data_IF_113908734600
#
_entry.id   IF_113908734600
#
_cell.length_a   1.000
_cell.length_b   1.000
_cell.length_c   1.000
_cell.angle_alpha   90.00
_cell.angle_beta   90.00
_cell.angle_gamma   90.00
#
_symmetry.space_group_name_H-M   'P 1'
#
loop_
_entity.id
_entity.type
_entity.pdbx_description
1 polymer ?
#
# COMPACT_ATOMS: atom_id res chain seq x y z
N UNK A 1 -32.80 6.08 -3.39
CA UNK A 1 -31.61 7.58 -3.73
C UNK A 1 -32.00 8.33 -2.67
N UNK A 2 -33.06 8.52 -1.67
CA UNK A 2 -33.29 9.01 -0.82
C UNK A 2 -32.81 9.77 0.30
N UNK A 3 -31.85 8.61 0.21
CA UNK A 3 -30.33 9.38 1.47
C UNK A 3 -29.29 10.22 0.76
N UNK A 4 -28.71 9.97 -0.06
CA UNK A 4 -28.13 10.40 -0.71
C UNK A 4 -28.55 12.54 -0.58
N UNK A 5 -29.93 12.41 -1.20
CA UNK A 5 -30.91 13.63 -1.53
C UNK A 5 -31.26 14.07 0.05
N UNK A 6 -30.67 14.05 1.07
CA UNK A 6 -31.21 14.48 2.48
C UNK A 6 -29.76 14.52 3.97
N UNK A 7 -28.81 13.75 3.16
CA UNK A 7 -27.57 13.81 3.94
C UNK A 7 -26.98 15.33 3.92
N UNK A 8 -26.53 15.42 5.16
CA UNK A 8 -25.98 17.01 5.27
C UNK A 8 -24.16 16.70 5.10
N UNK A 9 -23.55 17.96 4.65
CA UNK A 9 -22.29 17.76 5.25
C UNK A 9 -21.52 17.39 6.75
N UNK A 10 -20.75 16.27 6.72
CA UNK A 10 -20.25 15.41 7.87
C UNK A 10 -21.17 14.60 8.23
N UNK A 11 -22.27 14.25 7.75
CA UNK A 11 -23.49 12.70 8.37
C UNK A 11 -22.21 11.78 7.57
N UNK A 12 -22.40 10.95 8.49
CA UNK A 12 -22.01 9.44 8.24
C UNK A 12 -23.13 8.37 7.87
N UNK A 13 -22.70 7.98 6.30
CA UNK A 13 -23.52 6.42 6.00
C UNK A 13 -23.08 5.37 6.20
N UNK A 14 -23.77 4.39 7.06
CA UNK A 14 -23.48 2.99 6.59
C UNK A 14 -23.78 2.61 5.49
N UNK A 15 -23.19 1.54 4.51
CA UNK A 15 -23.04 1.08 3.71
C UNK A 15 -22.97 -0.50 4.09
N UNK A 16 -23.54 -1.17 4.07
CA UNK A 16 -24.20 -3.23 4.71
C UNK A 16 -24.32 -3.17 3.29
N UNK A 17 -23.86 -4.22 2.64
CA UNK A 17 -23.67 -4.87 1.78
C UNK A 17 -23.77 -6.84 1.59
N UNK A 18 -24.96 -7.47 1.10
CA UNK A 18 -25.11 -8.78 0.92
C UNK A 18 -24.76 -9.57 -0.34
N UNK A 19 -23.73 -10.54 0.02
CA UNK A 19 -23.34 -11.30 0.56
C UNK A 19 -22.00 -9.92 1.34
N UNK A 20 -21.68 -9.72 2.88
CA UNK A 20 -20.92 -9.02 3.65
C UNK A 20 -19.35 -9.36 2.90
N UNK A 21 -18.59 -8.28 2.39
CA UNK A 21 -17.44 -8.74 1.60
C UNK A 21 -16.21 -9.84 2.23
N UNK A 22 -16.21 -10.60 1.75
CA UNK A 22 -14.98 -11.76 2.34
C UNK A 22 -13.79 -11.66 1.97
N UNK A 23 -13.46 -11.11 3.01
CA UNK A 23 -12.01 -10.32 2.30
C UNK A 23 -10.79 -10.74 4.20
N UNK A 24 -10.00 -11.52 4.10
CA UNK A 24 -9.42 -11.75 5.21
C UNK A 24 -8.12 -11.31 5.47
N UNK A 25 -7.19 -10.37 4.39
CA UNK A 25 -6.23 -9.59 4.12
C UNK A 25 -6.29 -8.69 5.48
N UNK A 26 -5.44 -8.50 6.50
CA UNK A 26 -4.95 -7.81 7.45
C UNK A 26 -5.17 -8.76 8.86
N UNK A 27 -5.91 -9.80 8.67
CA UNK A 27 -6.37 -10.37 9.98
C UNK A 27 -5.04 -11.30 10.32
N UNK A 28 -4.76 -12.22 11.96
CA UNK A 28 -4.08 -13.12 11.28
C UNK A 28 -4.47 -14.24 10.64
N UNK A 29 -3.69 -15.48 10.63
CA UNK A 29 -4.21 -16.71 9.82
C UNK A 29 -5.35 -17.40 10.71
N UNK A 30 -5.17 -17.58 11.72
CA UNK A 30 -6.55 -18.14 12.64
C UNK A 30 -7.65 -17.21 12.71
N UNK A 31 -7.60 -15.78 12.64
CA UNK A 31 -8.75 -14.98 12.50
C UNK A 31 -9.64 -15.16 11.56
N UNK A 32 -8.33 -15.04 10.63
CA UNK A 32 -9.09 -14.87 9.11
C UNK A 32 -9.71 -16.26 8.45
N UNK A 33 -9.60 -17.34 9.31
CA UNK A 33 -10.00 -18.70 8.77
C UNK A 33 -11.67 -18.38 9.97
N UNK A 34 -11.57 -18.16 10.96
CA UNK A 34 -12.46 -17.96 11.61
C UNK A 34 -13.50 -16.96 11.03
N UNK A 35 -13.23 -16.11 10.20
CA UNK A 35 -13.91 -15.17 9.83
C UNK A 35 -14.74 -15.92 8.16
N UNK A 36 -13.78 -16.40 7.64
CA UNK A 36 -13.94 -16.95 6.32
C UNK A 36 -15.50 -18.32 6.42
N UNK A 37 -14.47 -19.12 7.42
CA UNK A 37 -15.86 -20.07 7.60
C UNK A 37 -17.42 -20.03 8.12
N UNK A 38 -17.24 -18.46 8.33
CA UNK A 38 -18.72 -18.04 8.55
C UNK A 38 -19.32 -18.12 7.35
N UNK A 39 -19.09 -17.60 6.18
CA UNK A 39 -19.26 -17.78 4.51
C UNK A 39 -19.29 -19.12 4.13
N UNK A 40 -18.95 -20.16 4.74
CA UNK A 40 -19.02 -21.61 4.46
C UNK A 40 -17.39 -21.64 3.36
N UNK A 41 -16.26 -20.51 3.60
CA UNK A 41 -15.27 -20.93 2.81
C UNK A 41 -14.08 -21.23 3.30
N UNK A 42 -13.57 -22.38 2.67
CA UNK A 42 -12.08 -23.03 3.18
C UNK A 42 -11.28 -22.06 3.31
N UNK A 43 -10.06 -22.42 3.80
CA UNK A 43 -8.79 -21.54 3.92
C UNK A 43 -8.01 -22.41 3.28
N UNK A 44 -7.05 -22.42 2.58
CA UNK A 44 -5.91 -22.81 2.31
C UNK A 44 -4.68 -21.69 2.58
N UNK A 45 -3.69 -22.32 3.45
CA UNK A 45 -2.45 -21.17 3.97
C UNK A 45 -1.73 -21.85 3.40
N UNK A 46 -0.85 -20.71 2.70
CA UNK A 46 0.35 -20.38 2.34
C UNK A 46 1.58 -19.48 2.78
N UNK A 47 2.80 -19.72 2.61
CA UNK A 47 3.63 -18.60 3.19
C UNK A 47 4.07 -19.03 4.95
N UNK A 48 3.44 -18.10 5.87
CA UNK A 48 3.80 -18.45 7.14
C UNK A 48 2.45 -19.32 7.47
N UNK A 49 2.03 -20.39 8.14
CA UNK A 49 0.83 -21.39 7.85
C UNK A 49 0.57 -20.75 9.62
N UNK A 50 1.69 -20.52 10.25
CA UNK A 50 1.00 -20.04 12.03
C UNK A 50 0.08 -18.89 11.92
N UNK A 51 -0.64 -19.43 13.23
CA UNK A 51 -1.74 -19.04 13.70
C UNK A 51 -1.51 -17.60 13.88
N UNK A 52 -0.43 -16.94 14.12
CA UNK A 52 -0.52 -15.74 14.32
C UNK A 52 0.48 -14.94 13.37
N UNK A 53 0.59 -15.54 12.14
CA UNK A 53 1.18 -14.86 11.24
C UNK A 53 -0.15 -13.71 9.99
N UNK A 54 -0.39 -13.04 9.77
CA UNK A 54 -0.26 -11.41 9.05
C UNK A 54 -0.72 -12.69 8.25
N UNK A 55 -2.40 -12.43 7.48
CA UNK A 55 -2.77 -12.25 6.30
C UNK A 55 -2.40 -11.62 4.92
N UNK A 56 -1.29 -11.40 4.34
CA UNK A 56 -1.26 -10.72 3.36
C UNK A 56 -2.00 -10.66 2.31
N UNK A 57 -2.02 -11.73 1.34
CA UNK A 57 -2.76 -12.04 0.30
C UNK A 57 -3.58 -12.79 0.49
N UNK A 58 -4.73 -12.77 -0.69
CA UNK A 58 -5.80 -14.08 -0.52
C UNK A 58 -6.34 -14.11 -1.87
N UNK A 59 -6.28 -14.85 -2.61
CA UNK A 59 -7.19 -15.77 -3.61
C UNK A 59 -7.77 -16.55 -3.78
N UNK A 60 -8.93 -16.34 -4.43
CA UNK A 60 -9.58 -15.10 -4.98
C UNK A 60 -9.85 -14.04 -4.16
N UNK A 61 -9.32 -13.13 -4.29
CA UNK A 61 -9.56 -11.85 -3.32
C UNK A 61 -11.06 -11.06 -3.37
N UNK A 62 -11.87 -11.53 -4.83
CA UNK A 62 -13.32 -10.78 -4.69
C UNK A 62 -14.09 -12.12 -4.41
N UNK A 63 -15.28 -11.35 -3.48
CA UNK A 63 -16.09 -11.98 -2.56
C UNK A 63 -16.98 -13.02 -3.39
N UNK A 64 -17.30 -12.71 -4.94
CA UNK A 64 -18.26 -13.51 -5.34
C UNK A 64 -17.47 -14.54 -5.92
N UNK A 65 -16.60 -14.24 -6.23
CA UNK A 65 -15.47 -15.63 -6.66
C UNK A 65 -15.07 -16.84 -5.48
N UNK A 66 -14.79 -16.06 -4.44
CA UNK A 66 -14.51 -16.56 -3.40
C UNK A 66 -16.04 -17.51 -2.39
N UNK A 67 -16.96 -17.25 -2.83
CA UNK A 67 -18.13 -17.89 -2.80
C UNK A 67 -18.22 -18.97 -3.78
N UNK A 68 -18.32 -18.79 -5.10
CA UNK A 68 -18.25 -19.62 -6.02
C UNK A 68 -17.32 -20.63 -6.11
N UNK A 69 -15.85 -20.44 -5.56
CA UNK A 69 -15.06 -21.79 -5.82
C UNK A 69 -15.27 -22.26 -4.22
N UNK A 70 -15.64 -21.70 -2.84
CA UNK A 70 -15.72 -22.00 -1.86
C UNK A 70 -14.77 -22.65 -1.41
N UNK A 71 -13.17 -22.08 -1.68
CA UNK A 71 -12.65 -22.05 -1.21
C UNK A 71 -11.51 -20.64 -1.56
N UNK A 72 -10.68 -20.23 -0.35
CA UNK A 72 -9.70 -19.58 -1.11
C UNK A 72 -7.81 -19.95 -0.28
N UNK A 73 -7.29 -19.34 -0.94
CA UNK A 73 -5.40 -18.95 -0.70
C UNK A 73 -5.07 -18.40 0.14
N UNK A 74 -4.79 -17.88 1.11
CA UNK A 74 -4.46 -17.18 2.21
C UNK A 74 -2.86 -16.88 2.26
N UNK A 75 -1.85 -15.83 2.04
CA UNK A 75 -0.63 -16.30 1.89
C UNK A 75 -0.09 -15.55 3.07
N UNK A 76 0.20 -15.88 4.19
CA UNK A 76 0.70 -15.74 5.49
C UNK A 76 1.94 -14.83 5.59
N UNK A 77 2.22 -13.58 5.94
CA UNK A 77 3.61 -13.41 6.55
C UNK A 77 3.74 -13.01 8.13
N UNK A 78 4.87 -12.55 8.67
CA UNK A 78 5.56 -12.82 10.05
C UNK A 78 4.94 -10.30 10.07
N UNK A 79 4.28 -10.21 11.38
CA UNK A 79 3.74 -9.58 11.65
C UNK A 79 4.68 -8.39 11.04
N UNK A 80 6.31 -8.63 11.81
CA UNK A 80 7.41 -7.47 11.38
C UNK A 80 7.89 -7.87 10.12
N UNK A 81 7.15 -8.03 9.55
CA UNK A 81 7.79 -8.01 7.86
C UNK A 81 6.68 -6.95 7.32
N UNK A 82 6.18 -6.70 7.58
CA UNK A 82 5.06 -5.65 6.96
C UNK A 82 5.34 -3.94 7.38
N UNK A 83 6.24 -3.40 7.01
CA UNK A 83 5.86 -1.95 6.30
C UNK A 83 5.43 -1.18 7.01
N UNK A 84 4.99 -0.45 8.06
CA UNK A 84 4.30 0.60 8.35
C UNK A 84 4.90 1.91 7.67
N UNK A 85 3.82 2.55 6.69
CA UNK A 85 3.89 4.30 6.24
C UNK A 85 2.36 4.97 7.25
N UNK A 86 2.94 6.13 6.74
CA UNK A 86 2.47 7.29 7.38
C UNK A 86 2.29 8.48 6.12
N UNK A 87 0.98 8.23 5.47
CA UNK A 87 0.70 9.20 4.55
C UNK A 87 0.44 10.76 5.36
N UNK A 88 0.89 11.67 4.23
CA UNK A 88 0.59 12.89 5.36
C UNK A 88 1.18 14.02 4.41
N UNK A 89 0.83 13.79 2.97
CA UNK A 89 0.27 14.73 1.92
C UNK A 89 -1.15 15.20 1.79
N UNK A 90 -0.79 16.69 1.69
CA UNK A 90 -2.27 17.19 1.82
C UNK A 90 -2.89 16.76 -0.19
N UNK A 91 -2.61 16.48 -1.11
CA UNK A 91 -2.31 15.86 -2.15
C UNK A 91 -3.05 15.00 -2.46
N UNK A 92 -4.52 14.91 -2.47
CA UNK A 92 -5.30 13.81 -3.14
C UNK A 92 -4.83 13.11 -4.46
N UNK A 93 -4.45 13.89 -5.32
CA UNK A 93 -4.03 12.69 -6.14
C UNK A 93 -2.96 11.61 -6.09
N UNK A 94 -1.64 12.14 -5.48
CA UNK A 94 -0.59 11.00 -4.78
C UNK A 94 -0.88 10.62 -3.92
N UNK A 95 -2.14 11.00 -3.05
CA UNK A 95 -2.76 9.76 -1.67
C UNK A 95 -3.30 8.81 -2.22
N UNK A 96 -3.63 8.94 -3.66
CA UNK A 96 -5.12 8.41 -4.12
C UNK A 96 -4.30 7.51 -4.51
N UNK A 97 -3.73 7.76 -5.84
CA UNK A 97 -2.45 7.32 -6.76
C UNK A 97 -1.68 5.96 -5.55
N UNK A 98 -1.23 6.26 -4.75
CA UNK A 98 -0.52 5.18 -4.10
C UNK A 98 -1.36 3.88 -3.42
N UNK A 99 -2.46 4.41 -3.07
CA UNK A 99 -3.43 3.41 -2.29
C UNK A 99 -3.93 2.51 -3.19
N UNK A 100 -4.55 3.02 -4.20
CA UNK A 100 -5.04 2.43 -5.79
C UNK A 100 -4.08 1.12 -6.00
N UNK A 101 -2.69 1.69 -6.58
CA UNK A 101 -1.25 1.25 -6.92
C UNK A 101 -1.22 -0.42 -5.80
N UNK A 102 -1.17 0.49 -4.49
CA UNK A 102 -0.50 -0.91 -3.53
C UNK A 102 -1.46 -1.69 -3.05
N UNK A 103 -3.04 -1.33 -3.26
CA UNK A 103 -4.43 -1.93 -3.06
C UNK A 103 -4.71 -1.46 -1.72
N UNK A 104 -4.29 -0.66 -1.01
CA UNK A 104 -4.09 0.10 0.49
C UNK A 104 -5.64 1.07 0.28
N UNK A 105 -6.32 1.32 -1.25
CA UNK A 105 -7.35 1.67 -0.96
C UNK A 105 -9.04 0.78 -0.70
N UNK A 106 -8.67 -0.65 -0.74
CA UNK A 106 -9.78 -1.77 -0.82
C UNK A 106 -9.06 -2.48 0.03
N UNK A 107 -7.94 -2.50 0.78
CA UNK A 107 -7.40 -4.06 1.55
C UNK A 107 -6.41 -3.25 2.56
N UNK A 108 -6.46 -3.70 3.83
CA UNK A 108 -6.06 -2.96 4.99
C UNK A 108 -4.30 -3.08 4.80
N UNK A 109 -3.95 -4.31 4.26
CA UNK A 109 -2.34 -4.72 4.00
C UNK A 109 -2.20 -4.32 2.45
N UNK A 110 -1.30 -3.70 1.48
CA UNK A 110 -0.30 -2.95 0.42
C UNK A 110 0.27 -4.09 0.13
N UNK A 111 0.50 -3.90 -1.14
CA UNK A 111 1.65 -4.69 -1.76
C UNK A 111 2.92 -3.86 -2.52
N UNK A 112 3.92 -3.40 -2.59
CA UNK A 112 5.13 -3.12 -3.46
C UNK A 112 6.17 -4.07 -4.44
N UNK A 113 6.30 -3.76 -4.94
CA UNK A 113 7.32 -4.92 -5.67
C UNK A 113 8.37 -4.07 -5.64
N UNK A 114 9.29 -4.65 -5.45
CA UNK A 114 10.82 -3.53 -5.15
C UNK A 114 11.15 -3.67 -6.57
N UNK A 115 11.88 -2.49 -7.12
CA UNK A 115 12.14 -2.13 -8.67
C UNK A 115 13.90 -2.40 -8.49
N UNK A 116 14.34 -1.61 -7.23
CA UNK A 116 15.71 -1.50 -6.96
C UNK A 116 16.07 -1.39 -5.71
N UNK A 117 16.77 -2.05 -4.82
CA UNK A 117 17.26 -2.03 -3.79
C UNK A 117 18.90 -2.39 -3.84
N UNK A 118 19.98 -1.26 -3.71
CA UNK A 118 21.62 -1.87 -3.62
C UNK A 118 22.06 -1.31 -2.25
N UNK A 119 22.96 -1.97 -1.63
CA UNK A 119 23.16 -1.88 -0.18
C UNK A 119 24.12 -0.17 -0.49
N UNK A 120 24.14 0.91 -0.31
CA UNK A 120 25.08 1.76 -0.10
C UNK A 120 24.02 3.09 -1.08
N UNK A 121 22.73 2.13 -1.62
CA UNK A 121 22.13 3.39 -2.39
C UNK A 121 21.32 3.98 -1.36
N UNK A 122 21.31 5.35 -1.63
CA UNK A 122 20.67 6.73 -1.08
C UNK A 122 19.44 6.55 -1.11
N UNK A 123 18.54 5.38 -1.57
CA UNK A 123 17.42 5.32 -1.90
C UNK A 123 16.75 3.57 -1.97
N UNK A 124 15.23 3.81 -2.36
CA UNK A 124 15.11 2.40 -2.13
C UNK A 124 13.61 2.95 -3.00
N UNK A 125 13.51 2.05 -4.47
CA UNK A 125 12.85 2.23 -5.40
C UNK A 125 11.45 1.13 -5.52
N UNK A 126 10.62 1.23 -5.91
CA UNK A 126 9.19 0.18 -6.17
C UNK A 126 8.56 1.09 -7.77
N UNK A 127 8.67 -0.50 -7.99
CA UNK A 127 7.25 -0.36 -9.36
C UNK A 127 6.19 0.43 -8.82
N UNK A 128 5.61 1.33 -10.25
CA UNK A 128 4.33 1.79 -10.01
C UNK A 128 3.29 1.63 -11.00
N UNK A 129 2.54 2.18 -11.84
CA UNK A 129 1.65 1.88 -12.70
C UNK A 129 1.60 3.33 -13.51
N UNK A 130 2.17 2.81 -14.67
CA UNK A 130 2.36 4.10 -15.63
C UNK A 130 1.27 4.94 -15.91
N UNK A 131 -0.04 3.90 -16.68
CA UNK A 131 -0.80 3.98 -16.72
C UNK A 131 -1.79 5.09 -15.75
N UNK A 132 -1.62 5.21 -14.95
CA UNK A 132 -3.13 5.89 -13.58
C UNK A 132 -1.68 6.91 -13.33
N UNK A 133 -0.28 7.31 -13.45
CA UNK A 133 -0.03 7.79 -13.13
C UNK A 133 0.14 9.48 -14.13
N UNK A 134 -1.03 9.56 -14.96
CA UNK A 134 -1.13 10.10 -15.76
C UNK A 134 -1.61 11.58 -15.41
N UNK A 135 -2.38 11.39 -14.11
CA UNK A 135 -2.64 12.52 -13.26
C UNK A 135 -1.59 12.95 -12.15
N UNK A 136 -0.68 12.64 -11.89
CA UNK A 136 0.72 12.78 -11.20
C UNK A 136 0.49 14.30 -11.21
N UNK A 137 -0.04 15.59 -11.32
CA UNK A 137 0.71 16.88 -11.59
C UNK A 137 1.57 16.96 -10.72
N UNK A 138 2.86 17.98 -11.09
CA UNK A 138 3.49 18.26 -9.91
C UNK A 138 3.07 19.21 -8.54
N UNK A 139 3.46 18.69 -7.12
CA UNK A 139 3.13 19.41 -6.05
C UNK A 139 3.48 21.07 -6.59
N UNK A 140 2.52 21.77 -5.77
CA UNK A 140 2.64 23.23 -5.68
C UNK A 140 4.09 23.99 -4.52
N UNK A 141 4.05 22.70 -3.49
CA UNK A 141 5.05 23.50 -2.47
C UNK A 141 6.19 22.17 -2.51
N UNK A 142 7.08 22.61 -3.60
CA UNK A 142 8.33 21.88 -3.66
C UNK A 142 9.21 21.35 -2.32
N UNK A 143 9.64 20.11 -2.29
CA UNK A 143 10.40 20.42 -0.87
C UNK A 143 11.67 20.66 -1.53
N UNK A 144 12.30 21.41 0.05
CA UNK A 144 13.63 21.94 0.09
C UNK A 144 14.78 21.05 0.46
N UNK A 145 14.11 19.88 1.50
CA UNK A 145 14.75 19.00 2.21
C UNK A 145 14.30 18.04 1.92
N UNK A 146 14.68 16.58 1.27
CA UNK A 146 14.11 15.31 1.92
C UNK A 146 15.19 14.68 2.74
N UNK A 147 13.97 14.15 3.65
CA UNK A 147 14.99 13.45 4.66
C UNK A 147 14.94 12.00 4.57
N UNK A 148 15.57 11.35 5.51
CA UNK A 148 15.79 9.72 5.68
C UNK A 148 14.71 9.38 6.10
N UNK A 149 13.57 8.26 5.28
CA UNK A 149 12.67 8.06 5.03
C UNK A 149 11.16 8.39 4.69
N UNK A 150 11.60 9.53 4.09
CA UNK A 150 10.56 10.10 3.31
C UNK A 150 10.30 9.38 1.89
N UNK A 151 8.58 9.26 1.81
CA UNK A 151 8.26 8.87 0.41
C UNK A 151 7.85 9.31 -0.63
N UNK A 152 8.16 9.26 -1.77
CA UNK A 152 7.57 10.37 -2.73
C UNK A 152 7.30 9.18 -4.06
N UNK A 153 6.94 9.80 -5.36
CA UNK A 153 6.11 9.80 -6.18
C UNK A 153 6.59 10.08 -7.48
N UNK A 154 7.32 9.65 -8.39
CA UNK A 154 7.46 10.51 -9.67
C UNK A 154 6.90 11.04 -9.97
N UNK A 155 6.55 12.32 -10.54
CA UNK A 155 5.31 13.10 -11.26
C UNK A 155 4.97 13.03 -12.72
N UNK A 156 4.22 13.24 -13.09
CA UNK A 156 4.16 13.54 -14.68
C UNK A 156 5.09 14.13 -15.53
N UNK A 157 5.92 15.50 -14.49
CA UNK A 157 6.84 15.74 -15.80
C UNK A 157 8.10 15.35 -16.06
N UNK A 158 8.11 13.48 -15.28
CA UNK A 158 9.59 13.14 -15.57
C UNK A 158 9.00 11.52 -16.45
N UNK A 159 10.04 10.85 -17.05
CA UNK A 159 9.72 9.72 -17.37
C UNK A 159 8.92 8.47 -17.22
N UNK A 160 9.40 8.45 -15.81
CA UNK A 160 9.25 7.69 -14.73
C UNK A 160 8.42 7.73 -14.21
N UNK A 161 6.99 8.48 -14.47
CA UNK A 161 5.80 9.18 -13.87
C UNK A 161 5.32 7.34 -13.21
N UNK A 162 4.79 7.70 -12.05
CA UNK A 162 4.63 6.46 -10.81
C UNK A 162 5.28 5.79 -10.23
N UNK A 163 6.85 6.16 -10.60
CA UNK A 163 7.32 5.15 -9.88
C UNK A 163 7.55 5.72 -8.23
N UNK A 164 7.41 4.75 -7.39
CA UNK A 164 7.70 4.94 -5.85
C UNK A 164 9.04 4.87 -5.30
N UNK A 165 9.04 5.84 -4.35
CA UNK A 165 10.51 5.72 -3.78
C UNK A 165 10.35 6.47 -2.44
N UNK A 166 11.42 5.59 -1.24
CA UNK A 166 12.04 5.79 -0.08
C UNK A 166 13.52 5.88 0.06
N UNK A 167 13.46 7.63 0.97
CA UNK A 167 15.03 7.99 0.96
C UNK A 167 15.18 7.00 2.04
N UNK A 168 16.59 6.62 1.61
CA UNK A 168 17.45 6.01 3.02
C UNK A 168 18.53 7.20 3.43
N UNK A 169 19.14 7.85 3.18
CA UNK A 169 19.84 9.02 3.41
C UNK A 169 19.47 10.53 2.90
N UNK A 170 19.31 11.68 3.93
CA UNK A 170 19.03 12.92 3.73
C UNK A 170 19.16 13.50 2.50
N UNK A 171 18.79 14.10 1.54
CA UNK A 171 19.46 15.39 0.70
C UNK A 171 18.58 16.61 0.15
N UNK A 172 19.12 17.28 0.05
CA UNK A 172 18.79 19.01 -0.55
C UNK A 172 18.23 18.69 -2.12
N UNK A 173 19.41 17.61 -2.63
CA UNK A 173 19.00 18.01 -4.20
C UNK A 173 17.82 17.22 -5.08
N UNK A 174 17.87 16.16 -4.13
CA UNK A 174 16.76 14.80 -4.25
C UNK A 174 15.87 13.75 -3.90
N UNK A 175 15.01 13.87 -4.36
CA UNK A 175 13.46 13.21 -3.40
C UNK A 175 13.75 11.67 -3.26
N UNK A 176 12.80 10.97 -2.89
CA UNK A 176 12.80 9.58 -2.12
C UNK A 176 13.12 8.71 -4.37
N UNK A 177 12.71 8.99 -4.78
CA UNK A 177 12.68 8.59 -6.26
C UNK A 177 13.79 9.17 -6.96
N UNK A 178 14.84 9.78 -6.61
CA UNK A 178 15.87 10.26 -7.21
C UNK A 178 15.46 11.46 -8.10
N UNK A 179 14.81 11.90 -8.72
CA UNK A 179 14.10 13.10 -8.70
C UNK A 179 14.38 14.19 -8.21
N UNK A 180 14.67 15.20 -8.97
CA UNK A 180 14.93 16.72 -7.98
C UNK A 180 13.28 17.11 -8.03
N UNK A 181 13.51 18.23 -7.25
CA UNK A 181 11.76 18.80 -6.12
C UNK A 181 10.55 19.09 -7.49
N UNK A 182 10.90 19.39 -8.50
CA UNK A 182 9.85 19.85 -9.49
C UNK A 182 9.50 18.03 -9.68
N UNK A 183 10.48 17.09 -9.80
CA UNK A 183 10.09 15.71 -10.14
C UNK A 183 9.43 15.19 -9.29
N UNK A 184 9.03 15.16 -7.71
CA UNK A 184 8.71 14.13 -7.35
C UNK A 184 7.56 14.98 -6.49
N UNK A 185 6.47 14.41 -6.30
CA UNK A 185 5.15 14.66 -5.38
C UNK A 185 5.59 13.55 -3.79
N UNK A 186 5.73 14.33 -3.08
CA UNK A 186 6.31 13.85 -1.61
C UNK A 186 4.75 13.48 -1.15
N UNK A 187 4.88 12.22 -0.08
CA UNK A 187 3.41 11.32 -0.23
C UNK A 187 3.17 10.91 1.55
N UNK A 188 5.00 11.29 2.18
CA UNK A 188 4.31 10.71 3.58
C UNK A 188 5.77 10.08 4.07
N UNK A 189 5.97 9.66 4.74
CA UNK A 189 7.16 8.64 5.49
C UNK A 189 6.65 7.11 6.16
N UNK A 190 7.87 6.51 5.94
CA UNK A 190 8.25 5.20 6.58
C UNK A 190 8.40 5.31 7.81
N UNK A 191 7.95 4.43 9.02
CA UNK A 191 7.70 4.71 10.16
C UNK A 191 8.39 3.36 11.00
N UNK A 192 9.62 2.81 10.33
CA UNK A 192 10.17 1.85 10.86
C UNK A 192 11.46 1.62 10.79
N UNK A 193 12.07 0.57 11.04
CA UNK A 193 13.81 0.36 10.88
C UNK A 193 13.87 0.23 9.18
N UNK A 194 14.62 1.45 8.79
CA UNK A 194 15.21 1.63 7.49
C UNK A 194 16.25 0.93 7.12
N UNK A 195 17.45 -0.43 7.88
CA UNK A 195 18.10 -1.10 7.21
C UNK A 195 17.20 -2.60 6.84
N UNK A 196 16.07 -2.44 7.22
CA UNK A 196 15.22 -3.72 6.05
C UNK A 196 14.92 -3.24 5.02
N UNK A 197 15.40 -2.15 4.53
CA UNK A 197 15.11 -1.60 3.30
C UNK A 197 16.57 -2.14 2.48
N UNK A 198 17.44 -1.39 2.82
CA UNK A 198 19.01 -2.14 2.02
C UNK A 198 19.34 -3.70 1.97
N UNK A 199 17.95 -4.02 2.42
CA UNK A 199 18.36 -5.94 1.78
C UNK A 199 17.52 -6.45 1.13
N UNK A 200 16.45 -5.43 0.68
CA UNK A 200 15.33 -6.01 -0.49
C UNK A 200 16.34 -6.69 -1.16
N UNK A 201 15.70 -7.79 -1.75
CA UNK A 201 15.97 -7.83 -3.23
C UNK A 201 15.65 -7.42 -4.38
N UNK A 202 15.84 -7.23 -5.19
CA UNK A 202 15.35 -7.04 -6.58
C UNK A 202 13.94 -7.83 -7.02
N UNK A 203 13.07 -7.25 -7.55
CA UNK A 203 11.80 -8.09 -8.04
C UNK A 203 11.19 -8.86 -6.63
N UNK A 204 11.04 -8.32 -5.55
CA UNK A 204 10.90 -9.23 -4.53
C UNK A 204 9.29 -8.52 -4.18
N UNK A 205 8.70 -8.89 -3.27
CA UNK A 205 7.21 -7.82 -3.14
C UNK A 205 7.23 -7.88 -1.22
N UNK A 206 7.12 -6.47 -1.19
CA UNK A 206 7.16 -6.23 0.36
C UNK A 206 5.66 -6.10 0.82
N UNK A 207 5.47 -6.20 2.13
CA UNK A 207 3.76 -6.21 2.28
C UNK A 207 3.68 -4.47 3.09
N UNK A 208 2.92 -3.91 2.81
CA UNK A 208 2.98 -2.40 3.80
C UNK A 208 1.46 -1.95 4.23
N UNK A 209 1.43 -1.54 5.91
CA UNK A 209 0.09 -0.77 6.51
C UNK A 209 0.32 0.72 6.47
N UNK A 210 -0.66 1.60 6.01
CA UNK A 210 -1.01 2.76 6.26
C UNK A 210 -1.04 2.74 8.10
N UNK A 211 -0.51 3.56 8.74
CA UNK A 211 -0.45 4.13 10.35
C UNK A 211 -1.60 5.08 9.82
N UNK A 212 -2.97 5.23 10.51
CA UNK A 212 -3.69 6.00 10.55
C UNK A 212 -3.89 6.52 11.81
N UNK A 213 -3.10 6.43 12.57
CA UNK A 213 -2.94 7.12 14.03
C UNK A 213 -2.50 9.10 13.63
#
# INVERSE_FOLDING_TARGET
>A
MAIVSRAAAGDRIAVETDPPRALAVGMTQKDGEAFLARFGIKVRRTGDTSDGAVIADQAPEETMQALEKGEVEVFGVPKESILKIKVTTGDAATSHYFRKVTGLSHKPVGKLKVQLSMPGSPMCTFYGDDARSQDLIPQDDLFKKCRKGDIGITNQSRPYHGLIGIRLTDSKQYGPTGEEPEGTNMLGRYIGDLSVLETLDDESTVYIMEDRQ
#
